data_IF_000357716308
#
_entry.id   IF_000357716308
#
_cell.length_a   1.000
_cell.length_b   1.000
_cell.length_c   1.000
_cell.angle_alpha   90.00
_cell.angle_beta   90.00
_cell.angle_gamma   90.00
#
_symmetry.space_group_name_H-M   'P 1'
#
loop_
_entity.id
_entity.type
_entity.pdbx_description
1 polymer ?
#
# COMPACT_ATOMS: atom_id res chain seq x y z
N UNK A 1 46.76 -10.29 43.40
CA UNK A 1 45.64 -9.78 41.48
C UNK A 1 46.37 -10.72 40.84
N UNK A 2 45.37 -12.04 40.75
CA UNK A 2 45.43 -12.55 39.41
C UNK A 2 45.45 -12.08 38.21
N UNK A 3 46.70 -12.92 37.58
CA UNK A 3 46.66 -11.81 35.81
C UNK A 3 45.40 -12.46 35.46
N UNK A 4 44.57 -11.10 34.62
CA UNK A 4 43.41 -11.21 34.18
C UNK A 4 43.70 -12.52 32.92
N UNK A 5 43.42 -13.85 32.81
CA UNK A 5 43.91 -14.78 31.64
C UNK A 5 42.88 -14.31 30.66
N UNK A 6 43.17 -13.51 29.59
CA UNK A 6 42.54 -13.27 28.09
C UNK A 6 42.65 -13.93 27.26
N UNK A 7 42.45 -15.74 27.62
CA UNK A 7 42.49 -16.37 26.61
C UNK A 7 42.34 -18.28 27.20
N UNK A 8 41.70 -19.00 26.63
CA UNK A 8 42.36 -20.30 26.89
C UNK A 8 43.69 -20.71 26.35
N UNK A 9 44.40 -21.51 27.32
CA UNK A 9 45.79 -21.73 27.23
C UNK A 9 45.64 -23.79 26.85
N UNK A 10 45.23 -23.92 25.45
CA UNK A 10 45.11 -25.64 25.56
C UNK A 10 46.24 -26.28 26.02
N UNK A 11 47.48 -25.59 26.41
CA UNK A 11 48.41 -26.45 27.09
C UNK A 11 48.06 -26.60 28.42
N UNK A 12 47.28 -26.29 29.44
CA UNK A 12 46.88 -26.28 30.35
C UNK A 12 46.01 -27.00 31.26
N UNK A 13 46.09 -28.29 31.89
CA UNK A 13 47.29 -28.10 32.57
C UNK A 13 48.40 -29.23 31.93
N UNK A 14 49.36 -28.71 32.27
CA UNK A 14 50.69 -29.48 31.03
C UNK A 14 51.05 -30.59 32.41
N UNK A 15 52.14 -31.54 32.07
CA UNK A 15 52.61 -32.21 32.83
C UNK A 15 53.64 -31.72 33.49
N UNK A 16 54.09 -30.62 33.34
CA UNK A 16 55.08 -29.73 35.23
C UNK A 16 54.01 -29.06 36.17
N UNK A 17 52.52 -28.80 36.00
CA UNK A 17 51.68 -28.81 36.83
C UNK A 17 51.57 -29.96 37.75
N UNK A 18 52.02 -29.28 39.24
CA UNK A 18 52.06 -30.20 40.17
C UNK A 18 51.34 -30.18 41.31
N UNK A 19 50.57 -31.35 42.10
CA UNK A 19 49.60 -31.15 43.41
C UNK A 19 48.50 -29.90 42.65
N UNK A 20 48.10 -29.16 43.99
CA UNK A 20 46.75 -28.39 43.74
C UNK A 20 46.94 -27.59 42.50
N UNK A 21 48.06 -27.33 41.59
CA UNK A 21 48.05 -26.40 41.05
C UNK A 21 47.72 -26.95 39.45
N UNK A 22 47.17 -28.36 39.27
CA UNK A 22 46.81 -29.28 37.99
C UNK A 22 45.45 -28.79 38.50
N UNK A 23 44.62 -28.95 39.26
CA UNK A 23 43.13 -28.74 39.52
C UNK A 23 43.01 -27.58 39.20
N UNK A 24 43.87 -26.19 39.83
CA UNK A 24 43.31 -25.04 39.56
C UNK A 24 43.64 -24.58 37.84
N UNK A 25 44.53 -24.75 37.32
CA UNK A 25 44.32 -24.20 35.91
C UNK A 25 43.69 -24.97 34.85
N UNK A 26 43.33 -26.17 35.45
CA UNK A 26 42.09 -27.09 34.45
C UNK A 26 40.88 -25.94 34.74
N UNK A 27 40.59 -25.91 35.79
CA UNK A 27 39.37 -25.19 36.66
C UNK A 27 39.38 -23.45 35.69
N UNK A 28 40.51 -23.14 35.81
CA UNK A 28 40.81 -21.65 34.95
C UNK A 28 40.61 -21.54 33.77
N UNK A 29 40.93 -22.57 32.96
CA UNK A 29 41.38 -23.02 31.85
C UNK A 29 39.47 -22.97 31.01
N UNK A 30 38.79 -23.77 31.86
CA UNK A 30 37.37 -24.39 31.85
C UNK A 30 36.51 -22.79 32.07
N UNK A 31 36.50 -22.55 32.82
CA UNK A 31 36.24 -21.14 33.05
C UNK A 31 36.09 -20.20 31.63
N UNK A 32 37.43 -19.95 31.57
CA UNK A 32 37.57 -19.04 30.28
C UNK A 32 37.46 -19.79 28.81
N UNK A 33 37.25 -21.53 29.09
CA UNK A 33 36.16 -22.26 27.54
C UNK A 33 35.02 -21.38 27.58
N UNK A 34 34.39 -21.68 29.02
CA UNK A 34 32.83 -21.36 28.92
C UNK A 34 32.68 -19.73 28.36
N UNK A 35 32.98 -18.85 29.02
CA UNK A 35 33.57 -17.68 28.83
C UNK A 35 33.23 -17.07 27.49
N UNK A 36 34.39 -17.92 26.80
CA UNK A 36 34.56 -18.04 25.13
C UNK A 36 33.16 -18.56 24.52
N UNK A 37 32.75 -19.74 24.81
CA UNK A 37 32.16 -20.25 24.28
C UNK A 37 30.86 -19.15 24.45
N UNK A 38 30.01 -18.31 25.24
CA UNK A 38 29.11 -17.63 25.41
C UNK A 38 29.15 -16.62 24.37
N UNK A 39 30.56 -16.02 24.40
CA UNK A 39 31.32 -15.05 23.73
C UNK A 39 30.96 -14.91 22.22
N UNK A 40 31.37 -16.11 21.61
CA UNK A 40 31.56 -16.78 20.43
C UNK A 40 33.35 -15.99 20.07
N UNK A 41 33.96 -15.19 21.02
CA UNK A 41 35.34 -15.23 21.20
C UNK A 41 36.12 -16.13 21.85
N UNK A 42 36.46 -17.33 21.35
CA UNK A 42 37.49 -18.27 21.37
C UNK A 42 38.42 -18.00 20.68
N UNK A 43 39.56 -17.78 21.21
CA UNK A 43 40.84 -17.63 20.23
C UNK A 43 40.64 -19.03 19.22
N UNK A 44 41.33 -18.66 17.94
CA UNK A 44 41.94 -19.57 16.85
C UNK A 44 40.59 -20.30 16.20
N UNK A 45 39.09 -20.39 17.05
CA UNK A 45 38.12 -20.24 16.87
C UNK A 45 37.48 -19.96 15.65
N UNK A 46 36.95 -20.66 14.80
CA UNK A 46 35.86 -19.53 13.45
C UNK A 46 34.76 -20.22 13.46
N UNK A 47 33.38 -19.89 13.31
CA UNK A 47 32.46 -19.76 13.54
C UNK A 47 31.91 -19.77 11.31
N UNK A 48 31.50 -20.71 11.24
CA UNK A 48 31.20 -21.20 9.62
C UNK A 48 29.58 -21.53 9.40
N UNK A 49 29.04 -21.67 8.40
CA UNK A 49 28.08 -21.95 7.95
C UNK A 49 28.07 -22.47 6.61
N UNK A 50 27.46 -24.55 6.16
CA UNK A 50 28.07 -24.45 5.16
C UNK A 50 26.35 -25.16 4.75
N UNK A 51 26.39 -25.18 3.20
CA UNK A 51 24.55 -25.14 2.95
C UNK A 51 24.53 -26.79 2.78
N UNK A 52 25.44 -27.51 3.07
CA UNK A 52 25.73 -28.67 2.03
C UNK A 52 24.22 -28.91 1.00
N UNK A 53 23.33 -30.02 1.70
CA UNK A 53 22.11 -30.30 0.85
C UNK A 53 20.97 -29.48 1.33
N UNK A 54 21.28 -28.25 1.81
CA UNK A 54 20.44 -27.08 2.52
C UNK A 54 20.84 -25.64 1.61
N UNK A 55 20.34 -24.22 2.00
CA UNK A 55 20.00 -23.13 1.06
C UNK A 55 21.69 -22.21 2.12
N UNK A 56 21.57 -21.03 1.20
CA UNK A 56 22.33 -19.67 2.26
C UNK A 56 21.72 -19.74 3.60
N UNK A 57 20.09 -19.29 3.56
CA UNK A 57 18.91 -19.37 4.61
C UNK A 57 19.00 -20.26 5.67
N UNK A 58 19.06 -21.45 5.40
CA UNK A 58 18.58 -22.81 5.65
C UNK A 58 19.76 -23.49 5.92
N UNK A 59 21.35 -23.48 6.29
CA UNK A 59 22.85 -24.26 5.85
C UNK A 59 22.17 -25.62 6.94
N UNK A 60 22.74 -26.81 5.89
CA UNK A 60 22.91 -27.86 6.74
C UNK A 60 23.77 -28.09 8.07
N UNK A 61 24.90 -27.61 8.06
CA UNK A 61 25.83 -27.33 8.59
C UNK A 61 26.07 -26.39 9.41
N UNK A 62 26.43 -25.76 10.81
CA UNK A 62 27.12 -24.92 11.58
C UNK A 62 27.97 -25.72 11.91
N UNK A 63 29.71 -24.80 11.29
CA UNK A 63 30.52 -25.85 12.07
C UNK A 63 31.62 -24.65 12.74
N UNK A 64 31.77 -25.04 14.23
CA UNK A 64 32.78 -24.35 14.57
C UNK A 64 34.35 -24.69 14.95
N UNK A 65 35.42 -24.28 14.16
CA UNK A 65 36.54 -25.08 14.49
C UNK A 65 37.67 -24.27 14.59
N UNK A 66 38.45 -25.24 14.75
CA UNK A 66 40.78 -24.21 15.52
C UNK A 66 41.01 -24.99 14.20
N UNK A 67 41.64 -24.16 13.50
CA UNK A 67 42.38 -24.53 12.36
C UNK A 67 44.14 -24.39 12.55
N UNK A 68 44.31 -24.32 14.09
CA UNK A 68 45.28 -24.48 14.64
C UNK A 68 45.70 -25.94 15.28
N UNK A 69 44.73 -26.68 16.16
CA UNK A 69 44.75 -27.53 16.43
C UNK A 69 44.06 -28.83 15.85
N UNK A 70 43.31 -28.25 14.70
CA UNK A 70 42.53 -29.57 13.94
C UNK A 70 41.22 -29.91 14.66
N UNK A 71 40.91 -29.17 15.91
CA UNK A 71 39.21 -29.62 16.10
C UNK A 71 38.41 -28.87 15.85
N UNK A 72 37.47 -29.36 15.48
CA UNK A 72 36.23 -29.41 14.60
C UNK A 72 34.92 -29.74 15.15
N UNK A 73 34.04 -28.90 15.53
CA UNK A 73 32.49 -28.78 15.90
C UNK A 73 31.41 -28.77 14.97
N UNK A 74 30.49 -29.96 14.39
CA UNK A 74 29.54 -29.84 13.54
C UNK A 74 28.27 -29.84 13.94
N UNK A 75 27.10 -29.13 13.71
CA UNK A 75 26.18 -29.34 13.87
C UNK A 75 25.18 -29.21 12.51
N UNK A 76 24.89 -30.66 12.53
CA UNK A 76 23.87 -31.22 11.34
C UNK A 76 22.67 -31.01 11.89
N UNK A 77 21.69 -29.87 10.73
CA UNK A 77 20.74 -29.42 10.48
C UNK A 77 19.94 -30.05 9.89
N UNK A 78 18.70 -30.34 10.67
CA UNK A 78 17.14 -30.60 9.49
C UNK A 78 16.47 -29.37 10.00
N UNK A 79 16.23 -28.95 8.62
CA UNK A 79 15.04 -27.98 8.36
C UNK A 79 13.83 -28.49 7.81
N UNK A 80 12.67 -27.78 8.36
CA UNK A 80 11.10 -28.15 8.03
C UNK A 80 10.93 -27.06 7.81
N UNK A 81 9.97 -26.61 6.69
CA UNK A 81 9.18 -25.55 6.83
C UNK A 81 9.76 -24.12 8.05
N UNK A 82 11.25 -23.92 7.22
CA UNK A 82 11.93 -23.50 8.18
C UNK A 82 12.10 -22.88 9.31
N UNK A 83 12.47 -23.75 10.05
CA UNK A 83 12.49 -24.45 11.31
C UNK A 83 13.49 -25.42 11.69
N UNK A 84 14.61 -25.38 12.38
CA UNK A 84 15.25 -26.34 12.70
C UNK A 84 14.40 -27.61 13.33
N UNK A 85 14.43 -29.08 13.37
CA UNK A 85 13.51 -29.78 13.73
C UNK A 85 14.40 -31.23 14.03
N UNK A 86 15.39 -31.17 13.96
CA UNK A 86 16.46 -32.10 14.20
C UNK A 86 17.85 -31.38 13.97
N UNK A 87 18.72 -31.86 15.50
CA UNK A 87 20.23 -31.21 14.94
C UNK A 87 20.89 -32.69 15.37
N UNK A 88 21.84 -32.54 14.76
CA UNK A 88 23.17 -33.34 15.29
C UNK A 88 24.49 -33.29 15.47
N UNK A 89 25.10 -33.41 17.05
CA UNK A 89 26.44 -32.64 17.19
C UNK A 89 27.78 -33.67 17.07
N UNK A 90 28.81 -33.23 15.68
CA UNK A 90 29.85 -33.96 15.89
C UNK A 90 30.70 -33.36 15.98
N UNK A 91 32.14 -33.95 16.41
CA UNK A 91 33.50 -33.78 16.67
C UNK A 91 34.45 -34.43 15.56
N UNK A 92 35.85 -33.82 15.64
CA UNK A 92 36.67 -34.13 14.51
C UNK A 92 37.42 -33.61 15.10
N UNK A 93 39.48 -34.56 15.41
CA UNK A 93 40.56 -34.39 15.84
C UNK A 93 41.49 -33.95 14.38
N UNK A 94 40.96 -34.30 13.59
CA UNK A 94 41.52 -34.48 12.32
C UNK A 94 41.17 -33.36 10.42
N UNK A 95 41.04 -32.58 11.61
CA UNK A 95 40.41 -31.66 10.23
C UNK A 95 39.48 -31.25 9.74
N UNK A 96 38.32 -32.20 10.04
CA UNK A 96 37.04 -32.77 9.84
C UNK A 96 36.96 -33.78 8.60
N UNK A 97 37.66 -34.56 8.54
CA UNK A 97 37.83 -35.85 7.44
C UNK A 97 37.00 -37.00 8.46
N UNK A 98 36.88 -37.03 9.35
CA UNK A 98 36.24 -37.99 10.73
C UNK A 98 35.73 -37.66 11.68
N UNK A 99 34.30 -38.50 11.84
CA UNK A 99 33.44 -37.45 12.47
C UNK A 99 32.85 -38.87 13.47
N UNK A 100 33.29 -38.23 14.76
CA UNK A 100 32.33 -38.70 15.96
C UNK A 100 31.16 -38.01 16.58
N UNK A 101 30.18 -38.64 17.15
CA UNK A 101 28.95 -38.62 17.62
C UNK A 101 29.36 -37.63 18.50
N UNK A 102 29.25 -36.70 19.40
CA UNK A 102 28.85 -35.80 20.63
C UNK A 102 27.40 -36.07 21.22
N UNK A 103 26.53 -35.80 20.22
CA UNK A 103 25.15 -35.94 20.54
C UNK A 103 24.38 -36.50 19.55
N UNK A 104 23.85 -37.17 19.57
CA UNK A 104 22.91 -38.09 18.95
C UNK A 104 21.73 -37.17 18.29
N UNK A 105 21.01 -37.49 16.90
CA UNK A 105 20.09 -36.20 16.43
C UNK A 105 18.96 -36.15 17.18
N UNK A 106 18.83 -34.96 18.22
CA UNK A 106 17.79 -34.65 18.61
C UNK A 106 16.66 -34.37 18.15
N UNK A 107 15.34 -34.65 18.60
CA UNK A 107 13.75 -34.06 17.64
C UNK A 107 13.58 -33.10 18.46
N UNK A 108 13.08 -31.62 18.04
CA UNK A 108 12.69 -30.50 18.46
C UNK A 108 11.12 -30.30 17.49
N UNK A 109 10.02 -30.05 18.31
CA UNK A 109 8.82 -30.21 18.56
C UNK A 109 8.18 -28.83 18.31
N UNK A 110 7.49 -28.07 17.70
CA UNK A 110 6.94 -26.80 17.81
C UNK A 110 5.37 -26.92 17.51
N UNK A 111 5.07 -25.67 18.29
CA UNK A 111 3.31 -25.08 18.09
C UNK A 111 3.27 -24.36 16.92
N UNK A 112 2.24 -23.78 16.67
CA UNK A 112 1.59 -23.24 15.69
C UNK A 112 2.30 -21.69 15.79
N UNK A 113 2.66 -21.46 16.71
CA UNK A 113 3.38 -20.23 16.89
C UNK A 113 4.40 -20.26 17.26
N UNK A 114 5.10 -21.06 16.80
CA UNK A 114 6.89 -21.83 16.37
C UNK A 114 7.16 -21.29 18.25
N UNK A 115 6.81 -21.94 19.23
CA UNK A 115 7.25 -22.63 20.84
C UNK A 115 7.57 -23.78 20.47
N UNK A 116 8.75 -24.04 21.16
CA UNK A 116 9.40 -25.42 21.18
C UNK A 116 8.64 -25.97 22.36
N UNK A 117 7.23 -27.10 22.16
CA UNK A 117 6.68 -28.02 23.14
C UNK A 117 7.30 -29.02 23.42
N UNK A 118 8.20 -29.65 22.54
CA UNK A 118 8.76 -30.91 23.12
C UNK A 118 10.19 -31.33 22.62
N UNK A 119 11.27 -31.84 23.35
CA UNK A 119 12.89 -31.87 23.02
C UNK A 119 13.50 -33.49 23.56
N UNK A 120 14.56 -33.33 22.78
CA UNK A 120 15.42 -34.61 23.18
C UNK A 120 16.56 -34.13 24.13
N UNK A 121 16.88 -32.69 23.82
CA UNK A 121 18.11 -31.90 24.08
C UNK A 121 17.60 -31.47 25.81
N UNK A 122 18.71 -31.08 26.36
CA UNK A 122 18.77 -30.55 27.84
C UNK A 122 18.30 -29.12 27.59
N UNK A 123 17.52 -28.51 28.40
CA UNK A 123 16.56 -27.55 28.29
C UNK A 123 17.91 -26.44 28.81
N UNK A 124 18.17 -25.07 27.64
CA UNK A 124 19.27 -24.31 28.33
C UNK A 124 19.06 -23.02 27.00
N UNK A 125 20.24 -22.28 27.16
CA UNK A 125 20.06 -21.24 26.52
C UNK A 125 19.99 -21.62 24.72
N UNK A 126 20.50 -22.70 24.74
CA UNK A 126 21.03 -23.29 23.34
C UNK A 126 19.11 -23.40 22.58
N UNK A 127 17.85 -23.74 23.27
CA UNK A 127 16.90 -24.26 23.23
C UNK A 127 16.23 -22.69 22.87
N UNK A 128 16.75 -21.91 23.60
CA UNK A 128 16.12 -20.67 23.26
C UNK A 128 16.43 -19.83 22.31
N UNK A 129 17.32 -20.20 21.61
CA UNK A 129 18.26 -19.61 20.59
C UNK A 129 17.67 -20.00 19.18
N UNK A 130 17.08 -21.62 19.04
CA UNK A 130 16.28 -22.41 18.22
C UNK A 130 15.03 -21.47 17.87
N UNK A 131 14.37 -21.68 19.26
CA UNK A 131 13.07 -21.18 19.16
C UNK A 131 13.00 -19.68 18.87
N UNK A 132 14.24 -18.96 19.30
CA UNK A 132 14.15 -17.60 18.35
C UNK A 132 14.29 -17.27 17.05
N UNK A 133 14.90 -18.23 16.49
CA UNK A 133 15.13 -18.46 15.04
C UNK A 133 14.29 -18.80 14.48
N UNK A 134 13.38 -19.34 14.81
CA UNK A 134 11.95 -20.54 14.29
C UNK A 134 11.01 -19.34 14.08
N UNK A 135 11.09 -18.48 15.05
CA UNK A 135 10.44 -16.86 15.58
C UNK A 135 10.57 -15.47 14.64
N UNK A 136 11.85 -16.04 14.05
CA UNK A 136 12.50 -14.79 13.29
C UNK A 136 12.31 -14.68 12.12
N UNK A 137 12.22 -15.94 11.69
CA UNK A 137 11.60 -16.76 10.40
C UNK A 137 10.20 -16.20 10.07
N UNK A 138 9.50 -16.77 11.12
CA UNK A 138 8.13 -16.11 11.51
C UNK A 138 7.47 -14.85 11.02
N UNK A 139 7.98 -13.95 11.87
CA UNK A 139 8.46 -12.60 11.26
C UNK A 139 8.30 -12.40 10.11
N UNK A 140 9.63 -12.80 9.68
CA UNK A 140 9.98 -12.51 8.03
C UNK A 140 8.79 -12.90 7.29
N UNK A 141 7.86 -13.77 7.54
CA UNK A 141 6.94 -14.32 6.29
C UNK A 141 6.09 -13.63 6.88
N UNK A 142 5.59 -13.25 7.85
CA UNK A 142 4.43 -12.58 8.09
C UNK A 142 4.80 -11.00 7.69
N UNK A 143 5.84 -10.52 7.44
CA UNK A 143 5.88 -9.34 7.11
C UNK A 143 5.96 -9.55 5.70
N UNK A 144 6.38 -10.29 5.06
CA UNK A 144 6.48 -10.20 3.51
C UNK A 144 5.02 -10.67 3.07
N UNK A 145 3.82 -11.39 4.26
CA UNK A 145 2.74 -11.56 4.12
C UNK A 145 1.71 -10.34 4.24
N UNK A 146 2.27 -9.92 4.90
CA UNK A 146 1.49 -7.91 5.57
C UNK A 146 1.75 -7.22 4.58
N UNK A 147 3.35 -7.20 3.57
CA UNK A 147 3.58 -5.95 2.71
C UNK A 147 2.72 -6.73 1.34
N UNK A 148 2.47 -7.96 1.22
CA UNK A 148 1.40 -8.11 0.24
C UNK A 148 0.24 -8.07 0.26
N UNK A 149 -0.07 -8.55 1.49
CA UNK A 149 -1.87 -8.02 2.03
C UNK A 149 -2.02 -6.31 1.73
N UNK A 150 -1.15 -5.30 2.19
CA UNK A 150 -1.25 -4.11 2.55
C UNK A 150 -0.64 -3.11 1.29
N UNK A 151 0.59 -3.82 0.54
CA UNK A 151 1.76 -2.96 -0.55
C UNK A 151 0.92 -3.27 -1.88
N UNK A 152 0.50 -3.91 -2.34
CA UNK A 152 -0.02 -4.12 -3.69
C UNK A 152 -1.45 -4.38 -3.91
N UNK A 153 -2.23 -4.40 -2.97
CA UNK A 153 -3.94 -4.38 -2.98
C UNK A 153 -4.42 -2.89 -1.92
N UNK A 154 -4.18 -2.38 -1.46
CA UNK A 154 -4.56 -0.72 -0.76
C UNK A 154 -4.26 0.68 -1.44
N UNK A 155 -3.02 0.37 -2.82
CA UNK A 155 -2.62 1.56 -3.90
C UNK A 155 -3.34 0.85 -4.94
N UNK A 156 -3.78 0.29 -5.35
CA UNK A 156 -4.32 -0.19 -6.78
C UNK A 156 -5.85 -0.28 -6.14
N UNK A 157 -7.14 0.34 -6.45
CA UNK A 157 -8.04 0.03 -5.89
C UNK A 157 -8.97 -0.91 -6.78
N UNK A 158 -8.36 -2.10 -6.20
CA UNK A 158 -9.02 -2.90 -7.86
C UNK A 158 -10.53 -2.69 -7.22
N UNK A 159 -11.07 -2.81 -6.28
CA UNK A 159 -12.40 -2.31 -5.36
C UNK A 159 -11.87 -1.31 -4.23
N UNK A 160 -12.60 -0.65 -3.87
CA UNK A 160 -12.57 0.04 -2.53
C UNK A 160 -13.37 -0.65 -1.14
N UNK A 161 -12.69 -0.86 0.00
CA UNK A 161 -13.10 -1.44 0.73
C UNK A 161 -15.01 -0.90 1.11
N UNK A 162 -15.77 -1.60 2.13
CA UNK A 162 -16.71 -1.76 1.82
C UNK A 162 -16.94 0.51 3.09
N UNK A 163 -17.20 1.30 2.43
CA UNK A 163 -17.32 2.28 3.05
C UNK A 163 -18.87 2.84 3.65
N UNK A 164 -19.09 3.33 4.70
CA UNK A 164 -20.72 3.75 5.15
C UNK A 164 -20.76 4.52 4.07
N UNK A 165 -22.18 4.59 4.00
CA UNK A 165 -23.13 4.91 2.71
C UNK A 165 -23.01 6.67 2.92
N UNK A 166 -22.55 7.55 4.42
CA UNK A 166 -22.49 8.36 4.71
C UNK A 166 -21.05 8.78 4.73
N UNK A 167 -19.86 7.90 4.66
CA UNK A 167 -18.67 8.52 4.31
C UNK A 167 -17.65 8.51 3.53
N UNK A 168 -17.85 8.54 1.92
CA UNK A 168 -17.66 8.92 0.81
C UNK A 168 -17.87 10.85 0.76
N UNK A 169 -16.55 11.04 0.80
CA UNK A 169 -16.59 12.31 0.75
C UNK A 169 -15.48 12.24 -0.95
N UNK A 170 -16.17 13.44 -1.82
CA UNK A 170 -15.13 13.86 -3.04
C UNK A 170 -14.91 15.05 -3.45
N UNK A 171 -13.96 15.55 -2.56
CA UNK A 171 -13.57 16.88 -2.60
C UNK A 171 -12.91 17.15 -4.09
N UNK A 172 -12.50 16.55 -4.96
CA UNK A 172 -12.00 16.77 -6.03
C UNK A 172 -12.16 15.69 -6.92
N UNK A 173 -11.54 15.87 -8.43
CA UNK A 173 -12.09 14.87 -10.04
C UNK A 173 -13.48 15.15 -10.90
N UNK A 174 -13.46 14.60 -11.69
CA UNK A 174 -14.32 13.95 -12.79
C UNK A 174 -15.09 12.56 -12.25
N UNK A 175 -16.24 12.65 -12.26
CA UNK A 175 -16.71 11.03 -12.05
C UNK A 175 -17.34 11.24 -13.62
N UNK A 176 -16.46 10.46 -14.38
CA UNK A 176 -16.84 10.53 -15.95
C UNK A 176 -17.24 8.59 -16.15
N UNK A 177 -17.91 8.50 -17.12
CA UNK A 177 -18.80 7.27 -17.21
C UNK A 177 -19.45 6.71 -16.30
N UNK A 178 -19.57 6.96 -15.09
CA UNK A 178 -19.70 6.79 -13.99
C UNK A 178 -21.35 6.50 -13.86
N UNK A 179 -21.99 4.85 -13.39
CA UNK A 179 -23.51 5.60 -13.11
C UNK A 179 -23.56 5.36 -11.91
N UNK A 180 -24.47 6.85 -11.49
CA UNK A 180 -24.42 7.16 -9.91
C UNK A 180 -26.41 6.65 -9.79
N UNK A 181 -25.94 5.86 -8.55
CA UNK A 181 -27.51 5.18 -8.29
C UNK A 181 -27.50 4.34 -9.12
N UNK A 182 -27.37 2.88 -9.58
CA UNK A 182 -27.97 1.83 -10.17
C UNK A 182 -28.24 0.91 -9.88
N UNK A 183 -27.96 0.64 -8.48
CA UNK A 183 -28.59 -0.61 -7.81
C UNK A 183 -29.71 -0.55 -6.80
N UNK A 184 -29.44 0.42 -6.24
CA UNK A 184 -29.61 1.12 -4.69
C UNK A 184 -30.20 2.70 -4.73
N UNK A 185 -30.69 3.36 -5.43
CA UNK A 185 -30.74 4.76 -5.98
C UNK A 185 -31.08 5.61 -4.73
N UNK A 186 -30.62 6.98 -4.38
CA UNK A 186 -31.05 7.55 -3.14
C UNK A 186 -31.30 8.77 -3.18
N UNK A 187 -31.53 9.74 -2.35
CA UNK A 187 -31.76 11.17 -2.42
C UNK A 187 -30.23 11.58 -3.16
N UNK A 188 -29.75 12.60 -3.69
CA UNK A 188 -29.12 12.95 -4.20
C UNK A 188 -28.98 14.67 -4.17
N UNK A 189 -28.50 15.73 -3.30
CA UNK A 189 -28.64 16.80 -3.05
C UNK A 189 -27.52 17.42 -3.67
N UNK A 190 -28.09 18.01 -4.99
CA UNK A 190 -26.60 19.12 -6.11
C UNK A 190 -27.19 20.53 -5.91
N UNK A 191 -26.15 21.57 -5.54
CA UNK A 191 -26.10 22.97 -5.39
C UNK A 191 -26.11 23.21 -6.73
N UNK A 192 -26.03 22.42 -7.60
CA UNK A 192 -25.74 22.56 -9.09
C UNK A 192 -25.69 21.00 -9.84
N UNK A 193 -26.77 21.17 -10.89
CA UNK A 193 -26.24 20.27 -11.91
C UNK A 193 -26.37 21.04 -13.61
N UNK A 194 -25.53 20.53 -14.06
CA UNK A 194 -25.16 21.05 -15.79
C UNK A 194 -25.25 20.11 -16.70
N UNK A 195 -26.54 19.75 -17.17
CA UNK A 195 -27.28 19.01 -18.29
C UNK A 195 -26.81 19.25 -19.53
N UNK A 196 -26.58 18.47 -20.46
CA UNK A 196 -26.24 18.52 -21.42
C UNK A 196 -26.43 20.13 -22.67
N UNK A 197 -25.11 20.56 -22.93
CA UNK A 197 -25.74 21.56 -24.19
C UNK A 197 -26.87 21.36 -24.88
N UNK A 198 -26.99 22.22 -25.38
CA UNK A 198 -28.27 22.33 -26.72
C UNK A 198 -27.34 22.96 -28.24
N UNK A 199 -26.87 22.34 -29.19
CA UNK A 199 -26.22 23.56 -29.77
C UNK A 199 -26.78 22.89 -31.34
N UNK A 200 -27.60 24.16 -31.76
CA UNK A 200 -28.24 24.24 -32.95
C UNK A 200 -27.48 25.49 -33.76
N UNK A 201 -27.58 24.97 -35.01
CA UNK A 201 -26.70 25.71 -36.16
C UNK A 201 -27.98 25.67 -37.67
N UNK A 202 -28.98 26.68 -37.07
CA UNK A 202 -29.84 26.84 -38.28
C UNK A 202 -29.46 27.51 -39.47
N UNK A 203 -30.35 27.13 -40.63
CA UNK A 203 -29.90 27.79 -42.13
C UNK A 203 -30.78 29.55 -41.59
N UNK A 204 -30.54 30.21 -43.24
CA UNK A 204 -31.09 31.04 -43.35
C UNK A 204 -32.87 31.10 -43.16
N UNK A 205 -33.68 31.70 -42.48
CA UNK A 205 -34.60 31.68 -42.11
C UNK A 205 -35.45 30.97 -42.07
N UNK A 206 -34.69 29.63 -41.49
CA UNK A 206 -34.74 28.52 -40.61
C UNK A 206 -36.30 29.28 -38.98
N UNK A 207 -37.16 28.42 -38.74
CA UNK A 207 -37.21 27.97 -37.49
C UNK A 207 -36.41 27.06 -36.76
N UNK A 208 -36.13 27.65 -35.36
CA UNK A 208 -35.32 27.10 -34.50
C UNK A 208 -36.18 27.22 -32.80
N UNK A 209 -35.68 25.65 -32.65
CA UNK A 209 -36.67 25.85 -31.07
C UNK A 209 -35.53 25.59 -30.11
N UNK A 210 -35.45 26.15 -29.18
CA UNK A 210 -34.52 26.64 -28.04
C UNK A 210 -35.40 25.54 -26.85
N UNK A 211 -34.51 24.20 -26.28
CA UNK A 211 -35.14 23.51 -25.66
C UNK A 211 -34.72 23.77 -24.43
N UNK A 212 -35.50 24.02 -23.52
CA UNK A 212 -35.22 23.95 -21.96
C UNK A 212 -35.36 22.67 -21.34
N UNK A 213 -35.50 21.44 -21.68
CA UNK A 213 -34.86 20.29 -21.35
C UNK A 213 -33.22 20.42 -21.21
N UNK A 214 -32.67 21.23 -22.14
CA UNK A 214 -31.31 20.87 -21.70
C UNK A 214 -30.66 21.97 -20.94
N UNK A 215 -29.41 22.24 -19.93
CA UNK A 215 -29.11 22.88 -18.85
C UNK A 215 -28.88 24.14 -19.40
N UNK A 216 -28.43 24.42 -21.19
CA UNK A 216 -28.48 25.16 -21.54
C UNK A 216 -28.40 25.39 -23.36
N UNK A 217 -28.73 26.13 -24.36
CA UNK A 217 -28.94 26.00 -25.52
C UNK A 217 -28.38 27.50 -26.02
N UNK A 218 -26.98 26.92 -27.10
CA UNK A 218 -26.27 27.73 -28.00
C UNK A 218 -27.02 27.77 -29.40
N UNK A 219 -27.35 28.79 -29.42
CA UNK A 219 -27.98 28.70 -31.31
C UNK A 219 -26.55 29.48 -32.54
N UNK A 220 -26.02 29.26 -33.14
CA UNK A 220 -25.28 29.89 -34.06
C UNK A 220 -26.12 30.19 -35.49
N UNK A 221 -26.10 31.46 -35.64
CA UNK A 221 -26.94 31.74 -36.89
C UNK A 221 -26.58 32.88 -37.46
N UNK A 222 -26.83 32.80 -38.95
CA UNK A 222 -27.00 34.01 -39.81
C UNK A 222 -27.71 34.25 -40.49
N UNK A 223 -28.85 34.77 -39.72
CA UNK A 223 -30.09 35.74 -40.50
C UNK A 223 -31.30 36.01 -39.26
N UNK A 224 -32.47 36.00 -40.52
CA UNK A 224 -33.69 36.35 -39.20
C UNK A 224 -34.28 34.97 -39.44
N UNK A 225 -34.01 34.55 -38.07
CA UNK A 225 -34.89 32.90 -37.80
C UNK A 225 -35.58 33.18 -36.84
N UNK A 226 -36.72 32.52 -36.77
CA UNK A 226 -37.74 32.09 -35.98
C UNK A 226 -37.47 31.58 -34.70
N UNK A 227 -37.72 32.02 -33.65
CA UNK A 227 -36.94 31.28 -32.63
C UNK A 227 -38.31 30.79 -31.84
N UNK A 228 -38.70 29.52 -31.75
CA UNK A 228 -39.78 29.09 -30.96
C UNK A 228 -38.93 28.95 -29.05
N UNK A 229 -39.98 28.39 -28.84
CA UNK A 229 -39.30 27.94 -27.23
C UNK A 229 -40.16 26.15 -27.17
N UNK A 230 -39.65 25.61 -26.45
CA UNK A 230 -40.16 24.18 -26.30
C UNK A 230 -39.69 23.41 -24.60
N UNK A 231 -40.57 22.98 -24.48
CA UNK A 231 -40.22 22.39 -23.23
C UNK A 231 -40.16 23.48 -21.86
N UNK A 232 -41.04 24.53 -21.86
CA UNK A 232 -40.89 25.43 -21.23
C UNK A 232 -41.14 24.86 -19.87
N UNK A 233 -41.00 25.58 -18.65
CA UNK A 233 -41.85 25.02 -17.06
C UNK A 233 -43.32 25.42 -17.30
N UNK A 234 -44.28 24.92 -16.52
CA UNK A 234 -45.40 25.38 -16.64
C UNK A 234 -45.10 25.77 -15.26
N UNK A 235 -46.29 26.89 -14.89
CA UNK A 235 -45.94 27.81 -13.67
C UNK A 235 -46.26 29.02 -13.32
N UNK A 236 -44.84 29.55 -14.57
CA UNK A 236 -44.30 30.52 -14.77
C UNK A 236 -45.23 31.91 -15.39
N UNK A 237 -45.41 32.88 -14.66
CA UNK A 237 -46.68 33.64 -15.45
C UNK A 237 -45.83 34.26 -16.37
N UNK A 238 -44.75 34.71 -16.54
CA UNK A 238 -44.41 35.04 -17.92
C UNK A 238 -42.85 34.68 -17.86
N UNK A 239 -42.10 34.75 -19.03
CA UNK A 239 -41.11 34.36 -19.88
C UNK A 239 -40.16 36.02 -20.07
N UNK A 240 -39.22 36.98 -18.92
CA UNK A 240 -39.01 38.11 -19.92
C UNK A 240 -37.78 37.71 -20.59
N UNK A 241 -37.51 37.95 -21.71
CA UNK A 241 -36.19 37.56 -22.65
C UNK A 241 -35.55 39.19 -22.79
N UNK A 242 -34.82 39.26 -21.81
CA UNK A 242 -33.93 40.83 -22.27
C UNK A 242 -32.25 40.19 -23.19
N UNK A 243 -33.34 41.36 -24.19
CA UNK A 243 -32.00 41.47 -25.45
C UNK A 243 -31.56 42.59 -25.42
N UNK A 244 -30.18 42.49 -25.01
CA UNK A 244 -28.69 43.48 -25.08
C UNK A 244 -27.98 43.47 -26.37
N UNK A 245 -28.52 45.10 -27.06
CA UNK A 245 -27.52 45.13 -27.75
C UNK A 245 -25.72 45.61 -27.87
N UNK A 246 -24.97 45.15 -27.77
CA UNK A 246 -23.37 45.80 -27.62
C UNK A 246 -22.95 46.53 -28.24
N UNK A 247 -23.22 46.89 -29.01
CA UNK A 247 -23.00 47.74 -30.15
C UNK A 247 -24.20 49.13 -29.93
N UNK A 248 -23.51 49.90 -29.44
CA UNK A 248 -24.49 51.25 -29.48
C UNK A 248 -24.94 52.19 -30.94
N UNK A 249 -26.04 51.75 -30.95
CA UNK A 249 -26.76 53.19 -31.86
C UNK A 249 -28.34 52.63 -31.41
N UNK A 250 -29.08 53.55 -30.67
CA UNK A 250 -30.30 53.65 -30.72
C UNK A 250 -31.26 52.83 -30.11
N UNK A 251 -31.17 52.61 -29.16
CA UNK A 251 -32.87 51.95 -28.44
C UNK A 251 -33.84 52.59 -29.01
N UNK A 252 -34.74 52.33 -29.99
CA UNK A 252 -36.30 52.85 -29.71
C UNK A 252 -36.90 53.16 -28.25
N UNK A 253 -36.98 53.73 -27.75
CA UNK A 253 -37.53 54.12 -26.24
C UNK A 253 -38.99 53.01 -26.20
N UNK A 254 -38.28 52.32 -25.39
CA UNK A 254 -39.66 51.82 -24.83
C UNK A 254 -40.64 50.62 -25.62
N UNK A 255 -40.03 49.52 -26.26
CA UNK A 255 -40.63 48.52 -26.76
C UNK A 255 -41.50 47.68 -25.09
N UNK A 256 -42.16 48.21 -24.31
CA UNK A 256 -42.60 46.34 -23.56
C UNK A 256 -43.67 45.50 -24.70
N UNK A 257 -43.01 44.50 -24.73
CA UNK A 257 -43.11 43.45 -25.48
C UNK A 257 -44.81 42.86 -25.09
N UNK A 258 -45.81 43.25 -25.16
CA UNK A 258 -47.07 42.35 -25.68
C UNK A 258 -47.34 41.30 -25.70
N UNK A 259 -47.70 40.51 -25.64
CA UNK A 259 -47.92 39.34 -25.68
C UNK A 259 -48.05 38.80 -27.22
N UNK A 260 -46.98 38.42 -28.49
CA UNK A 260 -47.56 38.18 -29.89
C UNK A 260 -46.55 38.61 -30.56
N UNK A 261 -45.40 40.02 -30.49
CA UNK A 261 -44.41 40.35 -30.88
C UNK A 261 -43.44 39.65 -31.15
N UNK A 262 -42.60 38.88 -32.47
CA UNK A 262 -41.97 38.03 -32.66
C UNK A 262 -40.57 39.16 -33.01
N UNK A 263 -39.17 38.72 -31.97
CA UNK A 263 -38.04 39.67 -32.20
C UNK A 263 -37.47 39.00 -33.62
N UNK A 264 -36.89 39.79 -34.63
CA UNK A 264 -35.98 39.50 -36.06
C UNK A 264 -34.27 39.44 -35.70
N UNK A 265 -33.75 38.74 -35.60
CA UNK A 265 -31.88 38.53 -35.53
C UNK A 265 -31.86 38.78 -36.25
N UNK A 266 -30.51 39.72 -37.08
CA UNK A 266 -29.65 39.81 -37.57
C UNK A 266 -28.45 39.61 -37.14
N UNK A 267 -27.47 38.36 -37.75
CA UNK A 267 -25.92 38.37 -37.38
C UNK A 267 -25.84 36.83 -36.40
N UNK A 268 -25.20 37.10 -35.83
CA UNK A 268 -24.44 35.97 -34.75
C UNK A 268 -24.74 36.21 -33.19
N UNK A 269 -25.86 35.37 -32.38
CA UNK A 269 -25.70 35.90 -30.91
C UNK A 269 -25.71 34.92 -30.53
N UNK A 270 -25.03 34.71 -28.90
CA UNK A 270 -25.28 34.02 -28.07
C UNK A 270 -26.67 33.98 -26.85
N UNK A 271 -27.40 32.89 -27.00
CA UNK A 271 -28.14 33.53 -25.76
C UNK A 271 -28.05 32.11 -24.74
N UNK A 272 -27.83 33.08 -23.60
CA UNK A 272 -27.21 32.57 -22.18
C UNK A 272 -28.37 32.59 -21.65
N UNK A 273 -28.87 31.34 -20.93
CA UNK A 273 -29.98 31.64 -19.78
C UNK A 273 -29.47 31.10 -18.51
N UNK A 274 -29.76 32.37 -17.74
CA UNK A 274 -29.53 32.08 -16.44
C UNK A 274 -30.50 32.20 -15.72
N UNK A 275 -30.86 31.08 -15.09
CA UNK A 275 -31.83 31.07 -13.75
C UNK A 275 -30.93 31.33 -12.40
N UNK A 276 -31.71 32.83 -11.72
CA UNK A 276 -31.07 33.38 -10.71
C UNK A 276 -32.38 32.66 -9.76
N UNK A 277 -32.38 31.65 -9.08
CA UNK A 277 -33.17 31.23 -8.12
C UNK A 277 -33.49 32.52 -6.79
N UNK A 278 -33.77 33.76 -7.25
CA UNK A 278 -34.49 34.55 -5.94
C UNK A 278 -35.61 34.64 -5.55
N UNK A 279 -36.74 33.90 -6.61
CA UNK A 279 -38.33 33.38 -6.43
C UNK A 279 -39.16 34.26 -6.82
N UNK A 280 -38.94 34.52 -8.35
CA UNK A 280 -40.32 35.20 -8.67
C UNK A 280 -39.70 35.74 -10.44
N UNK A 281 -38.37 35.52 -10.90
CA UNK A 281 -37.97 36.26 -12.36
C UNK A 281 -36.81 34.86 -12.91
N UNK A 282 -37.23 34.08 -14.34
CA UNK A 282 -36.17 33.77 -14.68
C UNK A 282 -35.50 34.77 -15.49
N UNK A 283 -33.75 35.15 -15.61
CA UNK A 283 -33.52 36.20 -16.23
C UNK A 283 -32.40 35.10 -17.38
N UNK A 284 -32.75 35.06 -18.44
CA UNK A 284 -32.31 34.90 -20.25
C UNK A 284 -31.82 36.44 -20.41
N UNK A 285 -29.89 36.37 -20.69
CA UNK A 285 -29.47 37.07 -21.24
C UNK A 285 -29.26 37.18 -22.17
N UNK A 286 -29.03 37.61 -23.46
CA UNK A 286 -28.76 37.58 -24.50
C UNK A 286 -27.44 38.41 -24.54
N UNK A 287 -26.11 37.91 -25.10
CA UNK A 287 -24.78 38.96 -25.30
C UNK A 287 -24.56 38.65 -26.87
N UNK A 288 -24.35 39.82 -27.51
CA UNK A 288 -23.42 39.50 -28.85
C UNK A 288 -21.69 40.22 -28.68
N UNK A 289 -21.47 38.97 -29.61
CA UNK A 289 -19.87 39.56 -29.68
C UNK A 289 -19.44 39.84 -31.13
N UNK A 290 -18.82 40.65 -31.32
CA UNK A 290 -18.66 41.07 -32.59
C UNK A 290 -17.10 39.83 -32.76
N UNK A 291 -17.48 39.06 -34.11
CA UNK A 291 -16.00 39.03 -34.67
C UNK A 291 -15.20 39.67 -35.83
#
# INVERSE_FOLDING_TARGET
MTAAYTHPNWNKPDGSDTGPNVPLRARENLRVLRDGLLTGKVKDWTFLRTNGTGTADEPQYWIFKNTVNNIWFRFTNTWTASKITSQLVEWSDDGGATWATVQVADAIVYDGNLNITSQSIASGVYVFILELIAKGKLVAASLVAHIAGTGTGVHGLGTMSTQASTAVNIDGGTIDGTAIGGAAPSSGSFTRVVEALNALAPGLNAGVTVDWAYGGTRITNNGNNNVTFANIPGGIAGHLVYVSNHNATLWPASVTWGVGGKPSINGAATIILTTDDTGTNVRASVGWRAV
#
